data_IF_979958847958
#
_entry.id   IF_979958847958
#
_cell.length_a   1.000
_cell.length_b   1.000
_cell.length_c   1.000
_cell.angle_alpha   90.00
_cell.angle_beta   90.00
_cell.angle_gamma   90.00
#
_symmetry.space_group_name_H-M   'P 1'
#
loop_
_entity.id
_entity.type
_entity.pdbx_description
1 polymer ?
#
# COMPACT_ATOMS: atom_id res chain seq x y z
N UNK A 1 -24.50 21.02 30.89
CA UNK A 1 -24.54 20.46 29.68
C UNK A 1 -24.15 21.23 28.56
N UNK A 2 -22.98 20.45 27.98
CA UNK A 2 -22.13 21.33 27.17
C UNK A 2 -22.81 20.71 25.61
N UNK A 3 -23.53 21.74 25.14
CA UNK A 3 -23.96 21.46 23.58
C UNK A 3 -23.25 21.68 23.04
N UNK A 4 -23.38 19.84 22.30
CA UNK A 4 -21.78 19.45 21.75
C UNK A 4 -22.10 20.00 20.11
N UNK A 5 -21.20 21.20 19.60
CA UNK A 5 -21.21 21.22 18.35
C UNK A 5 -21.09 20.27 17.13
N UNK A 6 -22.29 20.00 16.90
CA UNK A 6 -22.06 18.55 15.87
C UNK A 6 -20.93 19.06 14.38
N UNK A 7 -19.69 18.04 14.75
CA UNK A 7 -18.59 18.44 13.75
C UNK A 7 -19.28 18.64 12.35
N UNK A 8 -18.97 19.31 11.39
CA UNK A 8 -19.84 18.93 9.92
C UNK A 8 -18.37 18.76 8.90
N UNK A 9 -18.55 17.37 8.62
CA UNK A 9 -17.31 17.05 7.67
C UNK A 9 -17.41 17.13 6.51
N UNK A 10 -16.84 17.97 5.34
CA UNK A 10 -16.92 18.37 4.23
C UNK A 10 -16.82 16.99 3.31
N UNK A 11 -17.70 16.93 1.97
CA UNK A 11 -17.22 15.65 1.18
C UNK A 11 -15.86 14.81 0.97
N UNK A 12 -15.19 16.05 1.25
CA UNK A 12 -13.70 15.64 0.64
C UNK A 12 -12.63 15.36 1.48
N UNK A 13 -13.18 15.24 3.36
CA UNK A 13 -12.60 15.11 3.96
C UNK A 13 -12.91 13.42 4.39
N UNK A 14 -14.69 13.80 4.07
CA UNK A 14 -15.64 12.23 4.28
C UNK A 14 -14.56 10.97 3.09
N UNK A 15 -14.39 12.05 1.83
CA UNK A 15 -13.62 10.62 0.76
C UNK A 15 -12.55 10.38 0.93
N UNK A 16 -11.47 11.00 1.19
CA UNK A 16 -10.18 10.91 1.82
C UNK A 16 -10.17 9.53 2.87
N UNK A 17 -11.12 9.62 3.95
CA UNK A 17 -11.25 8.97 5.07
C UNK A 17 -11.84 7.49 4.86
N UNK A 18 -12.88 7.85 3.35
CA UNK A 18 -13.41 6.25 2.52
C UNK A 18 -12.35 5.56 2.12
N UNK A 19 -11.68 6.29 1.38
CA UNK A 19 -10.38 5.50 0.64
C UNK A 19 -9.21 5.51 1.57
N UNK A 20 -9.52 5.79 2.73
CA UNK A 20 -8.58 5.24 3.92
C UNK A 20 -8.48 4.20 4.35
N UNK A 21 -9.55 4.01 4.79
CA UNK A 21 -10.43 2.99 5.24
C UNK A 21 -10.18 1.58 4.12
N UNK A 22 -10.18 1.54 3.12
CA UNK A 22 -9.92 1.26 1.68
C UNK A 22 -8.73 0.68 1.78
N UNK A 23 -7.84 1.69 1.90
CA UNK A 23 -6.22 1.14 1.71
C UNK A 23 -5.88 0.49 2.93
N UNK A 24 -6.70 0.70 4.28
CA UNK A 24 -6.02 -0.65 5.02
C UNK A 24 -7.19 -1.97 5.22
N UNK A 25 -7.39 -2.07 4.41
CA UNK A 25 -8.52 -3.32 3.94
C UNK A 25 -9.51 -3.43 4.27
N UNK A 26 -10.44 -2.66 4.36
CA UNK A 26 -11.30 -2.79 5.33
C UNK A 26 -12.91 -2.91 4.15
N UNK A 27 -13.16 -3.79 4.53
CA UNK A 27 -14.37 -4.60 5.69
C UNK A 27 -13.34 -5.74 5.82
N UNK A 28 -12.85 -6.48 5.30
CA UNK A 28 -11.71 -7.36 5.11
C UNK A 28 -10.89 -7.74 6.08
N UNK A 29 -10.31 -6.03 6.63
CA UNK A 29 -9.25 -6.10 7.46
C UNK A 29 -10.12 -6.47 9.39
N UNK A 30 -9.73 -6.88 10.17
CA UNK A 30 -10.00 -6.77 11.50
C UNK A 30 -8.85 -5.64 11.78
N UNK A 31 -9.33 -4.49 12.74
CA UNK A 31 -8.85 -3.38 13.45
C UNK A 31 -8.59 -2.27 11.92
N UNK A 32 -8.77 -2.22 11.01
CA UNK A 32 -8.91 -1.39 9.74
C UNK A 32 -9.85 -0.21 10.11
N UNK A 33 -10.79 -0.14 10.70
CA UNK A 33 -11.69 0.71 10.93
C UNK A 33 -11.49 1.87 12.18
N UNK A 34 -10.66 0.72 13.36
CA UNK A 34 -10.46 1.51 14.59
C UNK A 34 -9.10 2.06 14.37
N UNK A 35 -7.85 1.59 13.58
CA UNK A 35 -6.88 2.33 12.80
C UNK A 35 -7.02 3.52 12.45
N UNK A 36 -7.94 3.74 11.45
CA UNK A 36 -8.39 5.01 11.05
C UNK A 36 -8.99 5.82 11.65
N UNK A 37 -9.92 5.42 12.83
CA UNK A 37 -11.21 6.20 13.52
C UNK A 37 -9.32 6.75 14.45
N UNK A 38 -8.90 6.44 14.84
CA UNK A 38 -7.79 6.69 15.93
C UNK A 38 -7.21 7.81 15.09
N UNK A 39 -6.12 7.62 13.77
CA UNK A 39 -5.46 8.32 13.10
C UNK A 39 -6.43 9.85 12.62
N UNK A 40 -8.04 10.09 12.94
CA UNK A 40 -8.40 10.84 12.00
C UNK A 40 -9.61 11.37 12.96
N UNK A 41 -9.82 10.86 14.70
CA UNK A 41 -10.41 11.44 15.43
C UNK A 41 -11.84 11.49 15.14
N UNK A 42 -12.31 10.43 14.19
CA UNK A 42 -13.85 10.18 13.42
C UNK A 42 -14.10 9.01 14.09
N UNK A 43 -15.29 9.06 14.92
CA UNK A 43 -15.87 7.84 15.19
C UNK A 43 -16.03 6.96 14.68
N UNK A 44 -15.79 5.43 14.69
CA UNK A 44 -15.83 3.76 14.27
C UNK A 44 -17.13 3.65 13.32
N UNK A 45 -18.41 4.28 14.00
CA UNK A 45 -19.64 4.42 13.39
C UNK A 45 -19.95 5.40 12.72
N UNK A 46 -19.45 5.93 12.74
CA UNK A 46 -19.23 7.56 11.51
C UNK A 46 -18.63 6.97 10.06
N UNK A 47 -17.65 6.46 10.58
CA UNK A 47 -16.56 6.16 9.17
C UNK A 47 -17.38 4.50 8.89
N UNK A 48 -17.62 3.64 9.33
CA UNK A 48 -18.48 2.73 8.38
C UNK A 48 -19.45 2.98 7.86
N UNK A 49 -20.18 4.37 8.33
CA UNK A 49 -21.95 4.62 7.84
C UNK A 49 -21.55 5.30 6.49
N UNK A 50 -20.65 6.28 6.90
CA UNK A 50 -20.53 6.74 5.19
C UNK A 50 -19.97 5.65 3.98
N UNK A 51 -18.85 4.46 4.53
CA UNK A 51 -18.13 3.49 3.40
C UNK A 51 -19.23 2.47 3.18
N UNK A 52 -20.34 2.48 4.11
CA UNK A 52 -21.43 1.50 3.77
C UNK A 52 -22.48 2.21 3.15
N UNK A 53 -22.43 3.56 2.82
CA UNK A 53 -23.17 4.25 2.35
C UNK A 53 -24.62 4.54 2.71
N UNK A 54 -24.90 4.11 3.96
CA UNK A 54 -26.55 4.71 4.84
C UNK A 54 -26.47 6.12 5.06
N UNK A 55 -25.47 6.78 5.70
CA UNK A 55 -25.36 8.57 6.07
C UNK A 55 -24.43 9.06 5.64
N UNK A 56 -24.64 10.49 4.84
CA UNK A 56 -23.08 11.40 4.77
C UNK A 56 -22.24 10.26 3.64
N UNK A 57 -22.71 9.56 2.53
CA UNK A 57 -22.35 8.98 2.09
C UNK A 57 -21.15 9.98 0.86
N UNK A 58 -19.80 9.97 0.94
CA UNK A 58 -19.03 10.83 0.08
C UNK A 58 -19.60 10.61 -1.35
N UNK A 59 -19.36 11.77 -2.45
CA UNK A 59 -19.55 11.42 -3.49
C UNK A 59 -18.56 10.18 -4.45
N UNK A 60 -19.19 9.41 -5.40
CA UNK A 60 -18.32 7.92 -5.96
C UNK A 60 -17.14 8.66 -6.24
N UNK A 61 -17.41 9.60 -7.43
CA UNK A 61 -16.50 10.15 -8.52
C UNK A 61 -15.52 10.89 -7.88
N UNK A 62 -15.73 11.72 -6.32
CA UNK A 62 -14.31 11.71 -5.37
C UNK A 62 -13.79 11.06 -4.68
N UNK A 63 -14.33 9.80 -4.70
CA UNK A 63 -13.85 9.09 -4.00
C UNK A 63 -12.83 8.02 -4.94
N UNK A 64 -13.32 7.64 -6.52
CA UNK A 64 -12.36 7.00 -7.08
C UNK A 64 -11.26 7.95 -7.61
N UNK A 65 -11.50 9.65 -7.71
CA UNK A 65 -10.38 10.23 -7.95
C UNK A 65 -9.39 10.47 -6.45
N UNK A 66 -10.10 10.14 -5.27
CA UNK A 66 -8.87 10.37 -4.53
C UNK A 66 -8.03 8.77 -4.34
N UNK A 67 -8.87 7.43 -4.91
CA UNK A 67 -8.35 6.38 -4.89
C UNK A 67 -7.11 6.44 -5.47
N UNK A 68 -7.21 6.86 -6.74
CA UNK A 68 -6.24 6.89 -8.05
C UNK A 68 -5.13 8.13 -7.66
N UNK A 69 -5.23 9.05 -6.78
CA UNK A 69 -4.31 9.78 -6.11
C UNK A 69 -3.34 9.42 -5.24
N UNK A 70 -3.96 8.75 -4.33
CA UNK A 70 -3.55 7.90 -3.16
C UNK A 70 -2.60 6.55 -3.94
N UNK A 71 -3.37 5.99 -4.80
CA UNK A 71 -2.86 4.83 -5.73
C UNK A 71 -1.37 5.19 -5.76
N UNK A 72 -1.00 6.45 -6.96
CA UNK A 72 -0.33 7.03 -7.43
C UNK A 72 0.78 7.11 -6.41
N UNK A 73 0.25 7.71 -5.02
CA UNK A 73 1.13 7.87 -4.25
C UNK A 73 2.37 7.02 -3.60
N UNK A 74 1.47 5.59 -3.45
CA UNK A 74 1.88 4.51 -2.94
C UNK A 74 3.15 3.64 -3.93
N UNK A 75 2.70 3.90 -5.13
CA UNK A 75 3.10 3.67 -6.26
C UNK A 75 4.70 4.30 -6.65
N UNK A 76 4.53 5.72 -6.21
CA UNK A 76 6.08 6.69 -5.95
C UNK A 76 6.70 6.29 -5.14
N UNK A 77 6.43 6.13 -3.57
CA UNK A 77 6.96 5.47 -2.70
C UNK A 77 7.65 4.06 -2.81
N UNK A 78 6.64 3.46 -3.29
CA UNK A 78 7.49 1.95 -3.78
C UNK A 78 8.82 2.37 -4.58
N UNK A 79 8.85 2.33 -5.55
CA UNK A 79 9.68 2.96 -6.25
C UNK A 79 10.68 3.15 -5.67
N UNK A 80 10.83 5.01 -4.62
CA UNK A 80 11.51 5.41 -3.98
C UNK A 80 12.18 4.27 -2.81
N UNK A 81 11.58 3.65 -2.16
CA UNK A 81 12.20 2.46 -1.28
C UNK A 81 12.94 1.76 -2.16
N UNK A 82 12.43 1.29 -3.59
CA UNK A 82 13.18 0.20 -4.11
C UNK A 82 14.99 0.90 -4.34
N UNK A 83 14.65 2.29 -4.94
CA UNK A 83 15.73 3.38 -5.67
C UNK A 83 16.87 3.36 -4.28
N UNK A 84 16.12 3.82 -3.01
CA UNK A 84 16.84 3.81 -2.10
C UNK A 84 17.45 1.88 -1.35
N UNK A 85 17.05 1.32 -1.33
CA UNK A 85 17.18 -0.49 -1.23
C UNK A 85 18.12 -0.94 -1.97
N UNK A 86 18.44 -0.08 -3.22
CA UNK A 86 19.22 -0.48 -4.57
C UNK A 86 20.93 0.33 -4.18
N UNK A 87 20.75 1.44 -3.25
CA UNK A 87 22.00 2.09 -2.98
C UNK A 87 23.51 1.17 -2.65
N UNK A 88 24.31 1.19 -2.97
CA UNK A 88 25.59 0.62 -2.51
C UNK A 88 25.86 0.23 -0.61
N UNK A 89 25.76 1.29 -0.18
CA UNK A 89 25.75 1.41 0.66
C UNK A 89 24.87 0.67 2.12
N UNK A 90 23.43 0.71 1.28
CA UNK A 90 22.47 -0.04 2.23
C UNK A 90 22.39 -1.22 1.98
N UNK A 91 22.33 -1.91 0.92
CA UNK A 91 22.79 -2.98 0.05
C UNK A 91 23.96 -4.01 1.21
N UNK A 92 24.52 -3.40 1.28
CA UNK A 92 26.26 -3.61 2.25
C UNK A 92 25.50 -3.67 3.52
N UNK A 93 24.96 -3.48 4.45
CA UNK A 93 24.61 -2.78 5.29
C UNK A 93 23.32 -4.01 6.09
N UNK A 94 22.72 -4.88 5.57
CA UNK A 94 21.68 -5.31 5.62
C UNK A 94 20.46 -4.82 6.12
N UNK A 95 20.28 -3.49 5.74
CA UNK A 95 19.25 -2.34 6.37
C UNK A 95 18.21 -2.38 5.32
N UNK A 96 18.84 -2.55 4.53
CA UNK A 96 17.80 -2.63 2.64
C UNK A 96 16.69 -3.55 2.79
N UNK A 97 16.39 -4.57 3.78
CA UNK A 97 15.14 -5.71 4.06
C UNK A 97 14.00 -4.13 4.17
N UNK A 98 14.39 -3.49 5.11
CA UNK A 98 13.47 -2.38 5.72
C UNK A 98 12.90 -2.08 4.54
N UNK A 99 13.33 -0.86 3.97
CA UNK A 99 13.00 -0.67 2.55
C UNK A 99 12.40 -1.33 1.47
N UNK A 100 13.02 -2.64 1.17
CA UNK A 100 12.38 -3.74 0.52
C UNK A 100 10.72 -3.83 1.57
N UNK A 101 10.45 -4.06 2.07
CA UNK A 101 9.15 -4.64 3.48
C UNK A 101 8.43 -2.91 3.30
N UNK A 102 8.91 -2.20 3.28
CA UNK A 102 7.87 -0.31 2.90
C UNK A 102 7.56 -0.56 1.80
N UNK A 103 8.89 -0.92 0.50
CA UNK A 103 7.96 -1.02 -1.17
C UNK A 103 7.42 -1.90 -1.05
N UNK A 104 7.27 -3.22 -0.63
CA UNK A 104 6.23 -4.63 -0.95
C UNK A 104 4.92 -4.06 0.07
N UNK A 105 4.86 -3.60 0.90
CA UNK A 105 3.67 -2.71 1.80
C UNK A 105 2.99 -1.81 1.04
N UNK A 106 3.56 -0.48 0.10
CA UNK A 106 3.51 0.54 -0.12
C UNK A 106 2.30 -0.21 -1.65
N UNK A 107 3.25 -1.09 -2.40
CA UNK A 107 2.92 -2.03 -3.66
C UNK A 107 1.64 -2.45 -3.41
N UNK A 108 1.05 -3.33 -2.07
CA UNK A 108 0.12 -3.78 -1.55
C UNK A 108 -1.11 -2.99 -1.73
N UNK A 109 -0.99 -1.87 -1.15
CA UNK A 109 -1.92 -0.78 -0.41
C UNK A 109 -2.01 0.07 -2.08
N UNK A 110 -1.52 0.53 -3.37
CA UNK A 110 -1.50 0.30 -4.14
C UNK A 110 -2.27 -0.56 -5.42
N UNK A 111 -2.32 -1.33 -5.23
CA UNK A 111 -3.16 -3.00 -5.85
C UNK A 111 -4.18 -2.82 -5.13
N UNK A 112 -4.52 -2.92 -3.75
CA UNK A 112 -5.67 -3.18 -2.84
C UNK A 112 -6.80 -1.78 -3.28
N UNK A 113 -6.39 -0.36 -3.49
CA UNK A 113 -6.62 0.87 -3.90
C UNK A 113 -7.37 0.54 -5.37
N UNK A 114 -6.27 -0.01 -6.61
CA UNK A 114 -6.93 -0.60 -7.94
C UNK A 114 -7.48 -1.67 -8.39
N UNK A 115 -8.07 -2.16 -7.15
CA UNK A 115 -8.71 -3.88 -7.09
C UNK A 115 -8.02 -4.65 -7.45
N UNK A 116 -6.77 -4.64 -7.82
CA UNK A 116 -5.83 -5.74 -8.31
C UNK A 116 -5.47 -6.16 -7.03
N UNK A 117 -5.61 -7.93 -7.30
CA UNK A 117 -5.21 -9.13 -6.57
C UNK A 117 -3.57 -8.68 -5.43
N UNK A 118 -3.84 -8.88 -3.94
CA UNK A 118 -2.56 -8.63 -2.89
C UNK A 118 -2.03 -9.72 -3.20
N UNK A 119 -2.13 -10.81 -3.54
CA UNK A 119 -1.65 -12.59 -2.47
C UNK A 119 -0.13 -12.34 -2.48
N UNK A 120 0.73 -11.49 -3.43
CA UNK A 120 2.69 -11.62 -3.88
C UNK A 120 3.38 -11.06 -2.79
N UNK A 121 3.05 -10.78 -2.07
CA UNK A 121 3.68 -9.81 -0.48
C UNK A 121 3.88 -11.25 0.65
N UNK A 122 3.27 -12.24 0.88
CA UNK A 122 3.60 -13.26 1.59
C UNK A 122 4.87 -14.24 1.62
N UNK A 123 4.96 -14.25 0.16
CA UNK A 123 6.40 -14.79 -0.18
C UNK A 123 7.92 -14.43 0.11
N UNK A 124 7.65 -13.39 0.23
CA UNK A 124 8.87 -12.02 0.18
C UNK A 124 10.18 -12.37 1.72
N UNK A 125 9.14 -12.83 2.60
CA UNK A 125 10.10 -13.41 4.26
C UNK A 125 10.81 -14.51 3.87
N UNK A 126 9.49 -15.63 3.26
CA UNK A 126 9.67 -17.16 2.68
C UNK A 126 11.04 -17.21 1.84
N UNK A 127 10.84 -16.44 0.88
CA UNK A 127 11.91 -16.14 -0.05
C UNK A 127 13.22 -15.60 0.09
N UNK A 128 13.21 -14.91 0.85
CA UNK A 128 14.69 -14.20 1.27
C UNK A 128 15.27 -15.41 2.48
N UNK A 129 13.82 -16.20 3.69
CA UNK A 129 14.52 -17.45 4.55
C UNK A 129 14.57 -18.53 3.49
N UNK A 130 14.10 -18.71 2.55
CA UNK A 130 14.60 -19.78 1.26
C UNK A 130 15.86 -19.55 0.76
N UNK A 131 16.33 -18.53 0.41
CA UNK A 131 17.85 -18.40 -0.57
C UNK A 131 18.71 -18.40 0.75
N UNK A 132 18.27 -18.23 1.59
CA UNK A 132 19.69 -18.13 2.37
C UNK A 132 19.62 -19.10 3.08
N UNK A 133 18.97 -20.21 2.95
CA UNK A 133 18.98 -21.89 3.71
C UNK A 133 19.13 -22.35 2.03
N UNK A 134 19.41 -21.76 0.88
CA UNK A 134 20.41 -22.15 0.19
C UNK A 134 21.39 -22.09 0.10
N UNK A 135 22.14 -21.27 0.96
CA UNK A 135 23.41 -20.73 1.35
C UNK A 135 23.55 -19.63 -0.01
N UNK A 136 22.88 -18.63 -0.81
CA UNK A 136 22.81 -18.25 -1.20
C UNK A 136 22.56 -16.96 -0.80
N UNK A 137 23.24 -15.20 -1.59
CA UNK A 137 22.89 -13.77 -1.12
C UNK A 137 21.31 -13.41 -1.59
N UNK A 138 20.67 -13.38 -0.92
CA UNK A 138 19.30 -12.66 -1.71
C UNK A 138 19.64 -11.91 -2.45
N UNK A 139 20.45 -10.63 -2.39
CA UNK A 139 20.83 -9.73 -3.38
C UNK A 139 20.97 -10.20 -4.78
N UNK A 140 21.74 -11.51 -4.82
CA UNK A 140 22.76 -11.85 -5.58
C UNK A 140 21.53 -12.21 -6.35
N UNK A 141 20.70 -12.91 -5.98
CA UNK A 141 19.45 -13.89 -6.55
C UNK A 141 18.78 -13.13 -7.20
N UNK A 142 18.00 -11.71 -6.66
CA UNK A 142 17.47 -10.54 -6.91
C UNK A 142 18.32 -9.97 -8.26
N UNK A 143 19.35 -9.56 -8.67
CA UNK A 143 20.03 -8.82 -9.31
C UNK A 143 19.95 -9.68 -10.81
N UNK A 144 20.33 -11.12 -10.25
CA UNK A 144 19.55 -12.04 -11.80
C UNK A 144 18.46 -12.35 -12.06
N UNK A 145 17.48 -11.58 -11.22
CA UNK A 145 16.16 -12.00 -11.59
C UNK A 145 15.71 -10.54 -12.49
N UNK A 146 16.46 -9.38 -12.05
CA UNK A 146 16.13 -8.74 -12.55
C UNK A 146 16.49 -8.36 -13.96
N UNK A 147 18.40 -8.80 -14.01
CA UNK A 147 19.00 -8.92 -15.14
C UNK A 147 18.46 -9.60 -16.14
N UNK A 148 17.32 -10.59 -15.77
CA UNK A 148 17.05 -11.59 -16.62
C UNK A 148 15.48 -10.87 -16.70
N UNK A 149 15.44 -10.33 -16.11
CA UNK A 149 13.56 -9.40 -16.77
C UNK A 149 13.90 -8.68 -17.64
N UNK A 150 14.86 -7.77 -17.53
CA UNK A 150 15.51 -6.52 -18.50
C UNK A 150 15.82 -7.07 -19.76
N UNK A 151 16.77 -8.13 -20.43
CA UNK A 151 16.95 -9.08 -21.36
C UNK A 151 15.54 -9.47 -21.83
N UNK A 152 14.50 -10.54 -21.37
CA UNK A 152 13.40 -9.91 -22.04
C UNK A 152 12.66 -9.44 -22.52
N UNK A 153 12.35 -8.03 -21.71
CA UNK A 153 11.89 -6.73 -22.65
C UNK A 153 12.63 -6.34 -23.91
N UNK A 154 13.56 -6.94 -23.90
CA UNK A 154 14.19 -6.25 -24.98
C UNK A 154 14.24 -7.14 -26.41
N UNK A 155 13.80 -8.43 -26.08
CA UNK A 155 13.55 -9.88 -26.74
C UNK A 155 12.16 -9.36 -27.87
N UNK A 156 11.24 -8.63 -27.29
CA UNK A 156 9.71 -8.95 -27.41
C UNK A 156 9.62 -7.90 -28.09
N UNK A 157 10.54 -6.94 -28.48
CA UNK A 157 10.70 -5.78 -29.77
C UNK A 157 11.44 -6.32 -31.27
N UNK A 158 11.85 -7.49 -30.93
CA UNK A 158 12.47 -7.83 -32.59
C UNK A 158 11.69 -9.03 -33.22
N UNK A 159 10.18 -9.24 -32.93
CA UNK A 159 9.78 -9.66 -33.99
C UNK A 159 8.22 -9.35 -34.59
#
# INVERSE_FOLDING_TARGET
MANGKRTRYTDDERASLVVMLQSEGYPETLGALSKVATYSGVPTRTLRRWFKGENGKPPDKLVRHKKEDLADKFENIAYAMLDHAGEPDIISDMDGKGAVIAAATATDKMRLLRGLPTEIVAILPNFIEAVKNMGQSPHDVMSRIIERSSQLENNDIQH
#
